data_IF_080297126551
#
_entry.id   IF_080297126551
#
_cell.length_a   1.000
_cell.length_b   1.000
_cell.length_c   1.000
_cell.angle_alpha   90.00
_cell.angle_beta   90.00
_cell.angle_gamma   90.00
#
_symmetry.space_group_name_H-M   'P 1'
#
loop_
_entity.id
_entity.type
_entity.pdbx_description
1 polymer ?
#
# COMPACT_ATOMS: atom_id res chain seq x y z
N UNK A 1 -16.24 -0.96 -28.11
CA UNK A 1 -14.85 -1.07 -28.89
C UNK A 1 -13.37 -1.49 -28.05
N UNK A 2 -13.41 -1.67 -26.65
CA UNK A 2 -12.37 -2.09 -25.93
C UNK A 2 -12.28 -3.79 -25.75
N UNK A 3 -13.52 -4.44 -26.06
CA UNK A 3 -13.67 -6.31 -25.85
C UNK A 3 -12.75 -7.19 -26.61
N UNK A 4 -12.03 -6.84 -27.55
CA UNK A 4 -12.16 -7.43 -28.95
C UNK A 4 -10.07 -7.96 -28.66
N UNK A 5 -9.40 -7.01 -27.91
CA UNK A 5 -8.34 -6.86 -27.93
C UNK A 5 -8.05 -8.12 -26.89
N UNK A 6 -8.99 -8.36 -25.65
CA UNK A 6 -8.50 -8.88 -24.69
C UNK A 6 -8.49 -10.45 -25.04
N UNK A 7 -9.34 -11.29 -25.88
CA UNK A 7 -9.21 -12.20 -26.37
C UNK A 7 -8.44 -12.78 -27.19
N UNK A 8 -7.30 -11.42 -27.51
CA UNK A 8 -5.68 -11.67 -28.22
C UNK A 8 -4.71 -11.76 -27.18
N UNK A 9 -5.06 -11.97 -25.88
CA UNK A 9 -4.05 -11.43 -25.08
C UNK A 9 -3.42 -12.85 -24.77
N UNK A 10 -2.10 -13.41 -25.36
CA UNK A 10 -1.50 -14.47 -25.12
C UNK A 10 -0.31 -14.11 -24.19
N UNK A 11 0.37 -15.14 -24.00
CA UNK A 11 2.03 -15.21 -22.54
C UNK A 11 2.79 -13.61 -23.59
N UNK A 12 3.41 -14.03 -25.18
CA UNK A 12 3.89 -13.52 -25.57
C UNK A 12 3.12 -11.47 -25.93
N UNK A 13 1.77 -11.45 -25.44
CA UNK A 13 1.02 -10.07 -25.58
C UNK A 13 1.81 -8.51 -25.03
N UNK A 14 2.18 -7.64 -25.64
CA UNK A 14 2.62 -6.93 -24.99
C UNK A 14 1.39 -5.53 -24.41
N UNK A 15 1.25 -6.08 -23.22
CA UNK A 15 -0.20 -5.41 -22.84
C UNK A 15 0.13 -3.98 -22.58
N UNK A 16 1.40 -3.50 -22.71
CA UNK A 16 2.02 -1.78 -22.84
C UNK A 16 1.24 -1.19 -23.78
N UNK A 17 0.55 -2.14 -24.94
CA UNK A 17 0.26 -1.37 -26.27
C UNK A 17 -1.38 -1.37 -25.98
N UNK A 18 -2.18 -2.74 -25.64
CA UNK A 18 -3.20 -2.61 -25.13
C UNK A 18 -3.41 -1.89 -24.26
N UNK A 19 -4.63 -1.42 -23.20
CA UNK A 19 -4.68 -0.96 -22.48
C UNK A 19 -4.63 0.51 -21.76
N UNK A 20 -3.85 1.11 -22.83
CA UNK A 20 -3.48 2.43 -23.06
C UNK A 20 -4.81 3.11 -23.51
N UNK A 21 -5.62 3.40 -23.02
CA UNK A 21 -6.98 3.75 -22.87
C UNK A 21 -7.08 5.60 -23.05
N UNK A 22 -7.81 6.02 -24.09
CA UNK A 22 -7.62 7.47 -24.29
C UNK A 22 -7.96 8.35 -23.63
N UNK A 23 -8.61 7.69 -22.57
CA UNK A 23 -9.85 8.63 -21.77
C UNK A 23 -9.60 8.96 -20.56
N UNK A 24 -8.28 8.31 -19.66
CA UNK A 24 -7.93 8.68 -18.25
C UNK A 24 -8.51 8.19 -17.30
N UNK A 25 -10.10 7.53 -17.14
CA UNK A 25 -10.84 7.03 -16.34
C UNK A 25 -10.72 5.48 -15.94
N UNK A 26 -9.93 5.27 -15.01
CA UNK A 26 -9.55 4.66 -14.28
C UNK A 26 -10.13 3.97 -12.92
N UNK A 27 -11.03 4.66 -12.42
CA UNK A 27 -11.35 4.57 -11.26
C UNK A 27 -12.37 3.18 -11.24
N UNK A 28 -11.56 2.04 -10.70
CA UNK A 28 -12.74 0.64 -10.01
C UNK A 28 -12.68 1.21 -8.50
N UNK A 29 -14.52 0.73 -8.46
CA UNK A 29 -14.53 0.84 -6.51
C UNK A 29 -14.28 -0.25 -5.94
N UNK A 30 -14.30 0.12 -4.52
CA UNK A 30 -13.06 -0.91 -3.69
C UNK A 30 -13.94 -1.12 -2.68
N UNK A 31 -14.11 -1.99 -1.65
CA UNK A 31 -14.59 -2.01 -0.69
C UNK A 31 -13.21 -2.65 0.65
N UNK A 32 -12.56 -2.11 1.59
CA UNK A 32 -11.64 -2.16 2.25
C UNK A 32 -12.26 -2.14 3.89
N UNK A 33 -11.63 -3.11 4.42
CA UNK A 33 -11.46 -4.00 5.75
C UNK A 33 -10.28 -3.89 6.29
N UNK A 34 -9.92 -2.71 7.38
CA UNK A 34 -8.51 -3.02 7.64
C UNK A 34 -8.88 -3.04 9.58
N UNK A 35 -7.80 -4.37 9.98
CA UNK A 35 -7.32 -4.59 11.78
C UNK A 35 -5.98 -3.78 11.90
N UNK A 36 -6.34 -2.56 12.62
CA UNK A 36 -5.00 -2.51 13.43
C UNK A 36 -4.96 -2.84 14.82
N UNK A 37 -3.60 -3.45 15.11
CA UNK A 37 -3.52 -3.81 16.48
C UNK A 37 -1.87 -3.05 17.23
N UNK A 38 -1.68 -2.24 18.09
CA UNK A 38 -0.64 -1.49 18.57
C UNK A 38 -0.69 -1.83 19.65
N UNK A 39 0.87 -2.39 20.06
CA UNK A 39 1.71 -2.87 21.00
C UNK A 39 2.72 -1.11 21.60
N UNK A 40 1.95 -0.74 22.40
CA UNK A 40 3.05 0.52 23.31
C UNK A 40 3.95 -0.07 24.31
N UNK A 41 5.60 0.35 24.34
CA UNK A 41 6.11 -0.23 25.34
C UNK A 41 6.58 1.29 26.20
N UNK A 42 5.84 1.62 27.02
CA UNK A 42 6.45 2.46 28.14
C UNK A 42 7.61 2.66 29.00
N UNK A 43 8.52 3.60 28.95
CA UNK A 43 9.48 3.57 30.01
C UNK A 43 9.28 5.04 31.47
N UNK A 44 8.94 5.94 30.95
CA UNK A 44 8.87 7.00 31.55
C UNK A 44 6.97 7.35 31.01
N UNK A 45 6.49 8.17 32.42
CA UNK A 45 4.60 8.35 32.00
C UNK A 45 4.36 8.78 31.02
N UNK A 46 4.82 9.52 29.92
CA UNK A 46 4.87 10.24 28.89
C UNK A 46 5.07 9.87 27.18
N UNK A 47 6.04 9.08 27.03
CA UNK A 47 6.69 9.18 25.68
C UNK A 47 6.57 6.80 25.51
N UNK A 48 6.09 6.70 24.70
CA UNK A 48 6.45 5.38 24.42
C UNK A 48 7.73 5.31 23.87
N UNK A 49 8.54 4.67 24.48
CA UNK A 49 10.43 3.92 23.66
C UNK A 49 10.07 3.16 22.62
N UNK A 50 9.01 2.31 22.29
CA UNK A 50 8.67 1.41 21.37
C UNK A 50 7.81 1.75 21.02
N UNK A 51 7.40 0.92 19.77
CA UNK A 51 5.72 0.98 19.73
C UNK A 51 5.90 0.35 18.40
N UNK A 52 5.15 -0.91 18.39
CA UNK A 52 5.01 -2.05 17.10
C UNK A 52 3.01 -1.98 16.63
N UNK A 53 3.45 -1.75 15.07
CA UNK A 53 1.86 -1.35 14.91
C UNK A 53 1.44 -2.61 13.64
N UNK A 54 0.55 -3.54 13.55
CA UNK A 54 0.49 -4.17 12.95
C UNK A 54 -1.06 -3.63 12.04
N UNK A 55 -1.03 -3.97 10.80
CA UNK A 55 -2.06 -3.92 10.19
C UNK A 55 -2.54 -5.08 9.14
N UNK A 56 -3.07 -5.41 8.97
CA UNK A 56 -4.00 -6.39 8.39
C UNK A 56 -5.27 -6.07 7.60
N UNK A 57 -5.10 -5.95 6.31
CA UNK A 57 -6.47 -5.36 5.44
C UNK A 57 -6.13 -6.33 4.39
N UNK A 58 -7.70 -6.60 3.96
CA UNK A 58 -8.75 -7.06 3.15
C UNK A 58 -9.37 -6.13 2.06
N UNK A 59 -9.02 -6.45 1.09
CA UNK A 59 -9.60 -5.16 -0.18
C UNK A 59 -10.01 -5.93 -1.32
N UNK A 60 -11.41 -6.34 -1.65
CA UNK A 60 -12.42 -6.05 -2.54
C UNK A 60 -12.55 -5.02 -3.83
N UNK A 61 -12.13 -5.53 -4.81
CA UNK A 61 -12.29 -4.62 -6.07
C UNK A 61 -13.97 -4.87 -6.38
N UNK A 62 -14.80 -4.06 -6.86
CA UNK A 62 -16.02 -4.29 -7.47
C UNK A 62 -16.19 -2.70 -8.23
N UNK A 63 -17.52 -3.28 -9.02
CA UNK A 63 -18.31 -2.11 -9.73
C UNK A 63 -19.26 -1.15 -8.96
N UNK A 64 -19.84 -1.60 -7.90
CA UNK A 64 -20.80 -0.98 -7.21
C UNK A 64 -20.35 -0.01 -6.25
N UNK A 65 -21.02 1.22 -6.79
CA UNK A 65 -20.85 2.12 -5.35
C UNK A 65 -21.81 2.01 -4.77
N UNK A 66 -21.10 2.26 -3.42
CA UNK A 66 -21.87 1.77 -1.97
C UNK A 66 -22.23 0.42 -1.74
N UNK A 67 -21.79 -0.42 -3.03
CA UNK A 67 -22.15 -1.79 -2.83
C UNK A 67 -23.57 -1.96 -3.80
N UNK A 68 -24.28 -1.07 -4.01
CA UNK A 68 -25.77 -1.52 -4.30
C UNK A 68 -26.11 -0.72 -6.01
N UNK A 69 -25.65 0.35 -6.35
CA UNK A 69 -25.46 0.70 -6.89
C UNK A 69 -24.39 1.20 -8.01
N UNK A 70 -24.88 0.37 -9.85
CA UNK A 70 -23.96 0.01 -11.03
C UNK A 70 -23.33 1.75 -11.73
N UNK A 71 -22.45 2.19 -11.03
CA UNK A 71 -21.81 3.43 -11.04
C UNK A 71 -20.27 3.34 -10.93
N UNK A 72 -19.95 3.17 -12.15
CA UNK A 72 -18.22 3.29 -11.61
C UNK A 72 -17.60 2.92 -13.46
N UNK A 73 -16.51 3.06 -13.44
CA UNK A 73 -15.76 3.39 -14.58
C UNK A 73 -15.42 1.99 -14.79
N UNK A 74 -15.67 0.48 -14.67
CA UNK A 74 -15.78 -0.15 -14.38
C UNK A 74 -15.55 -1.57 -15.76
N UNK A 75 -13.92 -2.12 -15.95
CA UNK A 75 -14.55 -3.10 -17.18
C UNK A 75 -14.23 -4.34 -16.50
N UNK A 76 -15.27 -5.14 -16.19
CA UNK A 76 -14.92 -6.51 -15.88
C UNK A 76 -13.58 -7.42 -16.38
N UNK A 77 -13.07 -7.32 -17.55
CA UNK A 77 -12.14 -7.91 -17.82
C UNK A 77 -10.59 -7.32 -16.93
N UNK A 78 -10.66 -6.11 -16.46
CA UNK A 78 -9.58 -5.64 -15.58
C UNK A 78 -9.51 -6.37 -14.35
N UNK A 79 -10.66 -6.82 -14.08
CA UNK A 79 -10.57 -7.68 -13.14
C UNK A 79 -9.85 -9.23 -13.00
N UNK A 80 -10.09 -9.34 -14.17
CA UNK A 80 -9.63 -10.82 -14.76
C UNK A 80 -8.43 -10.53 -14.80
N UNK A 81 -7.49 -9.48 -15.27
CA UNK A 81 -6.08 -9.36 -15.31
C UNK A 81 -5.30 -9.34 -13.65
N UNK A 82 -5.93 -8.26 -13.01
CA UNK A 82 -5.40 -7.64 -11.97
C UNK A 82 -5.90 -8.79 -10.65
N UNK A 83 -6.86 -9.50 -10.71
CA UNK A 83 -7.56 -10.07 -9.75
C UNK A 83 -8.58 -9.58 -8.66
N UNK A 84 -9.97 -10.32 -8.42
CA UNK A 84 -10.30 -9.52 -7.69
C UNK A 84 -10.39 -8.85 -5.66
N UNK A 85 -9.30 -9.73 -5.66
CA UNK A 85 -9.08 -9.81 -4.48
C UNK A 85 -7.60 -9.17 -3.69
N UNK A 86 -7.09 -8.47 -2.80
CA UNK A 86 -6.16 -7.70 -2.09
C UNK A 86 -5.62 -8.32 -0.48
N UNK A 87 -4.39 -8.63 -0.63
CA UNK A 87 -4.50 -8.81 0.88
C UNK A 87 -2.90 -8.18 1.10
N UNK A 88 -3.11 -7.40 2.52
CA UNK A 88 -2.19 -6.41 2.71
C UNK A 88 -2.03 -6.76 4.53
N UNK A 89 -0.35 -6.87 4.35
CA UNK A 89 -0.10 -6.65 6.34
C UNK A 89 1.23 -5.61 5.80
N UNK A 90 1.04 -4.80 7.17
CA UNK A 90 1.91 -3.63 7.42
C UNK A 90 2.34 -4.25 8.90
N UNK A 91 3.46 -3.96 8.69
CA UNK A 91 4.32 -3.55 9.98
C UNK A 91 5.21 -2.57 10.32
N UNK A 92 4.79 -1.92 11.10
CA UNK A 92 5.82 -0.63 11.77
C UNK A 92 6.20 -0.67 13.06
N UNK A 93 7.43 -0.31 13.58
CA UNK A 93 8.46 -0.22 14.63
C UNK A 93 9.05 1.33 14.75
N UNK A 94 8.50 1.67 15.50
CA UNK A 94 9.07 3.30 16.03
C UNK A 94 9.97 2.68 17.31
N UNK A 95 11.14 3.51 17.22
CA UNK A 95 11.63 3.63 18.65
C UNK A 95 12.62 4.70 18.66
N UNK A 96 12.50 5.62 19.71
CA UNK A 96 13.34 6.63 20.34
C UNK A 96 14.70 6.30 20.92
N UNK A 97 15.99 6.93 20.75
CA UNK A 97 17.03 6.93 20.83
C UNK A 97 18.19 8.31 20.52
N UNK A 98 18.38 8.56 21.76
CA UNK A 98 19.63 9.78 21.99
C UNK A 98 18.53 10.87 21.44
N UNK A 99 17.07 11.29 21.64
CA UNK A 99 16.44 12.41 21.25
C UNK A 99 16.28 12.50 19.12
N UNK A 100 16.56 11.37 19.14
CA UNK A 100 15.65 10.73 17.70
C UNK A 100 15.06 10.46 17.85
N UNK A 101 13.85 10.03 16.91
CA UNK A 101 12.82 9.35 16.37
C UNK A 101 13.26 8.48 15.15
N UNK A 102 12.72 7.07 15.33
CA UNK A 102 13.26 6.42 13.92
C UNK A 102 12.22 5.09 13.75
N UNK A 103 11.51 5.14 12.42
CA UNK A 103 10.41 4.24 12.42
C UNK A 103 11.14 3.43 11.20
N UNK A 104 10.53 1.81 11.01
CA UNK A 104 11.15 1.06 10.39
C UNK A 104 9.79 0.34 9.91
N UNK A 105 8.97 0.57 8.87
CA UNK A 105 8.05 -0.11 8.09
C UNK A 105 8.58 -1.27 6.99
N UNK A 106 7.19 -2.10 7.12
CA UNK A 106 7.81 -3.68 6.08
C UNK A 106 5.62 -3.30 5.68
N UNK A 107 5.61 -3.68 4.31
CA UNK A 107 4.27 -3.57 3.75
C UNK A 107 4.28 -4.54 2.75
N UNK A 108 3.56 -5.43 2.81
CA UNK A 108 3.21 -7.10 1.90
C UNK A 108 2.19 -7.08 1.23
N UNK A 109 1.76 -6.96 0.03
CA UNK A 109 1.02 -6.87 -0.39
C UNK A 109 0.40 -8.36 -1.59
N UNK A 110 -0.34 -8.80 -2.11
CA UNK A 110 -0.56 -10.12 -2.04
C UNK A 110 -1.85 -9.98 -3.19
N UNK A 111 -1.79 -9.85 -4.46
CA UNK A 111 -3.35 -10.07 -5.18
C UNK A 111 -3.63 -11.29 -5.50
N UNK A 112 -4.74 -11.64 -5.35
CA UNK A 112 -5.22 -13.46 -5.36
C UNK A 112 -5.71 -13.57 -6.64
N UNK A 113 -6.22 -14.30 -7.13
CA UNK A 113 -6.57 -14.97 -8.78
C UNK A 113 -5.98 -13.56 -10.21
N UNK A 114 -5.19 -12.63 -9.61
CA UNK A 114 -4.58 -12.31 -10.96
C UNK A 114 -4.02 -12.98 -11.87
N UNK A 115 -3.43 -12.59 -13.01
CA UNK A 115 -3.52 -13.55 -14.35
C UNK A 115 -2.16 -13.61 -14.39
N UNK A 116 -1.26 -14.61 -14.98
CA UNK A 116 0.26 -14.72 -14.70
C UNK A 116 1.32 -14.55 -15.48
N UNK A 117 0.43 -13.41 -16.50
CA UNK A 117 1.01 -12.25 -17.16
C UNK A 117 1.40 -10.74 -15.91
N UNK A 118 0.79 -10.85 -14.84
CA UNK A 118 1.36 -9.78 -14.05
C UNK A 118 1.92 -10.59 -12.62
N UNK A 119 2.61 -9.55 -12.20
CA UNK A 119 3.27 -9.28 -10.62
C UNK A 119 2.32 -9.63 -9.49
N UNK A 120 1.71 -10.70 -8.93
CA UNK A 120 0.61 -10.51 -7.55
C UNK A 120 0.93 -10.23 -6.83
N UNK A 121 2.71 -9.68 -6.41
CA UNK A 121 2.91 -9.70 -4.74
C UNK A 121 3.52 -8.01 -5.10
N UNK A 122 3.83 -7.10 -4.12
CA UNK A 122 4.34 -6.03 -3.80
C UNK A 122 5.30 -6.18 -2.46
N UNK A 123 6.42 -5.53 -2.13
CA UNK A 123 6.75 -5.63 -0.89
C UNK A 123 7.37 -4.15 -1.04
N UNK A 124 7.40 -3.69 0.26
CA UNK A 124 8.05 -1.96 1.03
C UNK A 124 8.87 -2.03 2.01
N UNK A 125 9.74 -2.22 2.17
CA UNK A 125 10.51 -2.02 3.23
C UNK A 125 11.04 -0.06 3.28
N UNK A 126 10.54 0.47 4.31
CA UNK A 126 11.06 1.90 4.25
C UNK A 126 11.71 2.47 5.90
N UNK A 127 12.62 3.00 5.95
CA UNK A 127 12.80 3.53 7.31
C UNK A 127 13.37 5.39 7.07
N UNK A 128 12.49 5.65 8.36
CA UNK A 128 12.59 6.92 8.24
C UNK A 128 13.54 7.24 9.57
N UNK A 129 14.10 8.52 9.46
CA UNK A 129 14.64 8.96 10.85
C UNK A 129 14.08 10.64 10.95
N UNK A 130 13.53 10.43 12.19
CA UNK A 130 13.70 12.02 12.35
C UNK A 130 14.13 12.62 13.81
N UNK A 131 15.47 13.56 13.15
CA UNK A 131 16.79 13.80 13.98
C UNK A 131 15.74 14.67 15.07
N UNK A 132 16.40 15.43 15.91
CA UNK A 132 16.25 16.20 17.48
C UNK A 132 14.36 16.29 17.49
N UNK A 133 14.14 15.10 17.29
CA UNK A 133 12.45 14.71 17.88
C UNK A 133 11.61 15.89 17.47
N UNK A 134 11.94 15.66 16.23
CA UNK A 134 11.27 16.67 15.20
C UNK A 134 10.41 16.23 14.63
N UNK A 135 8.70 16.55 14.05
CA UNK A 135 8.03 16.07 12.71
C UNK A 135 8.51 16.20 11.52
N UNK A 136 10.60 16.65 11.39
CA UNK A 136 10.59 16.66 9.82
C UNK A 136 11.66 15.50 10.06
N UNK A 137 11.50 14.51 8.84
CA UNK A 137 12.48 13.11 8.98
C UNK A 137 12.85 13.17 7.09
N UNK A 138 13.97 12.36 7.43
CA UNK A 138 14.73 11.78 5.92
C UNK A 138 14.09 10.33 6.08
N UNK A 139 13.70 10.19 4.72
CA UNK A 139 13.20 8.60 4.32
C UNK A 139 14.32 7.71 3.38
N UNK A 140 14.72 6.76 3.63
CA UNK A 140 14.65 5.58 2.55
C UNK A 140 13.47 4.38 2.39
N UNK A 141 13.59 4.42 1.13
CA UNK A 141 12.41 2.84 1.20
C UNK A 141 12.53 2.19 -0.46
N UNK A 142 12.66 0.91 -0.18
CA UNK A 142 13.28 0.24 -1.00
C UNK A 142 11.48 -0.87 -1.22
N UNK A 143 11.33 -0.60 -2.50
CA UNK A 143 10.28 -1.56 -3.25
C UNK A 143 10.73 -2.47 -3.99
N UNK A 144 9.99 -3.69 -4.11
CA UNK A 144 10.16 -4.69 -5.20
C UNK A 144 8.91 -5.19 -5.31
N UNK A 145 8.27 -5.89 -6.67
CA UNK A 145 7.12 -6.67 -7.23
C UNK A 145 6.62 -5.48 -7.67
N UNK A 146 5.17 -5.85 -7.67
CA UNK A 146 4.40 -4.62 -8.76
C UNK A 146 3.98 -3.05 -8.47
N UNK A 147 3.80 -2.19 -9.43
CA UNK A 147 3.75 -0.95 -9.34
C UNK A 147 2.45 -0.69 -9.25
N UNK A 148 1.67 0.09 -7.95
CA UNK A 148 0.24 0.61 -8.37
C UNK A 148 0.30 1.88 -8.75
N UNK A 149 1.44 2.65 -9.83
CA UNK A 149 1.27 3.64 -10.38
C UNK A 149 1.27 3.30 -11.64
N UNK A 150 2.25 2.30 -12.54
CA UNK A 150 2.03 1.84 -13.80
C UNK A 150 0.82 0.60 -13.85
N UNK A 151 -0.08 1.49 -14.63
CA UNK A 151 -1.35 0.63 -14.66
C UNK A 151 -1.60 -0.76 -15.34
N UNK A 152 -0.42 -1.19 -15.35
CA UNK A 152 -0.77 -3.25 -15.62
C UNK A 152 -0.01 -4.12 -14.51
N UNK A 153 0.74 -3.41 -13.44
CA UNK A 153 1.28 -4.25 -13.10
C UNK A 153 2.52 -5.19 -13.55
N UNK A 154 3.16 -5.10 -14.42
CA UNK A 154 3.99 -6.42 -15.31
C UNK A 154 5.28 -5.51 -15.23
N UNK A 155 5.39 -4.44 -14.69
CA UNK A 155 6.67 -3.74 -14.01
C UNK A 155 7.28 -4.41 -13.04
N UNK A 156 7.77 -5.82 -12.68
CA UNK A 156 8.04 -6.15 -11.45
C UNK A 156 10.03 -5.50 -11.80
N UNK A 157 10.39 -4.04 -10.98
CA UNK A 157 11.46 -4.04 -11.07
C UNK A 157 11.90 -3.42 -9.42
N UNK A 158 13.34 -3.94 -8.76
CA UNK A 158 13.24 -3.10 -7.80
C UNK A 158 13.59 -1.31 -7.70
N UNK A 159 13.37 -0.54 -6.72
CA UNK A 159 12.84 0.90 -6.71
C UNK A 159 13.48 1.43 -5.40
N UNK A 160 14.54 2.03 -5.49
CA UNK A 160 14.74 3.00 -4.19
C UNK A 160 14.86 3.98 -4.45
N UNK A 161 14.16 4.84 -3.18
CA UNK A 161 13.24 5.94 -3.03
C UNK A 161 14.03 6.65 -2.36
N UNK A 162 14.40 8.06 -2.00
CA UNK A 162 14.67 8.81 -0.63
C UNK A 162 14.20 9.84 -0.56
N UNK A 163 13.63 10.71 0.39
CA UNK A 163 13.60 11.88 0.52
C UNK A 163 12.59 12.50 1.82
N UNK A 164 12.34 13.89 2.58
CA UNK A 164 12.18 14.29 3.19
C UNK A 164 10.42 13.66 3.49
N UNK A 165 10.26 13.79 4.99
CA UNK A 165 8.58 13.78 5.22
C UNK A 165 8.94 14.67 6.48
N UNK A 166 7.26 15.21 6.40
CA UNK A 166 6.70 15.93 7.45
C UNK A 166 5.60 15.71 8.19
N UNK A 167 5.65 15.33 9.64
CA UNK A 167 4.44 14.76 10.39
C UNK A 167 3.31 15.85 10.88
N UNK A 168 2.36 16.70 9.97
CA UNK A 168 1.63 17.75 10.49
C UNK A 168 0.52 16.91 12.00
N UNK A 169 1.07 16.04 12.07
CA UNK A 169 -0.20 15.79 13.37
C UNK A 169 0.65 14.12 14.10
N UNK A 170 1.42 14.49 14.83
CA UNK A 170 1.99 14.34 15.90
C UNK A 170 1.05 12.92 16.57
N UNK A 171 1.42 11.98 16.83
CA UNK A 171 0.21 10.96 17.13
C UNK A 171 -0.14 10.64 19.24
N UNK A 172 -0.91 11.26 19.20
CA UNK A 172 -1.56 11.12 20.76
C UNK A 172 -0.67 10.85 21.51
N UNK A 173 0.03 11.54 22.57
CA UNK A 173 1.16 10.61 23.51
C UNK A 173 0.13 10.08 24.56
N UNK A 174 -0.17 8.91 24.43
CA UNK A 174 -1.18 8.00 25.71
C UNK A 174 -0.28 8.59 26.56
N UNK A 175 -0.53 9.34 27.69
CA UNK A 175 -0.33 9.07 29.20
C UNK A 175 -0.59 7.96 30.68
N UNK A 176 0.21 7.09 30.53
CA UNK A 176 0.23 6.25 31.48
C UNK A 176 0.43 6.73 32.67
N UNK A 177 -1.08 6.50 32.99
CA UNK A 177 -1.45 6.87 34.26
C UNK A 177 -1.90 5.86 34.61
N UNK A 178 -0.38 5.43 35.98
CA UNK A 178 0.26 5.09 37.18
C UNK A 178 -1.24 4.81 38.06
N UNK A 179 -1.82 4.11 38.52
CA UNK A 179 -2.70 3.74 39.93
C UNK A 179 -1.46 3.18 40.86
#
# INVERSE_FOLDING_TARGET
EGQAVYETITDDTNLAEILNRKTGNFSTNLTRISFNYRQNKFIDNSIPKRIHSYTVTYQLYHDNFFGIIDFGGYNPKDIDIFGRHRLEANYEYTFYWKGMRMVAGQDVFLQLGAHPSVTPYRSQTKLIVHPWNTDLGFFGQFDFGFDDYNYRFVDDFPRFSFGISWDWFTPFLLESKKK
#
